data_IF_869190270647
#
_entry.id   IF_869190270647
#
_cell.length_a   1.000
_cell.length_b   1.000
_cell.length_c   1.000
_cell.angle_alpha   90.00
_cell.angle_beta   90.00
_cell.angle_gamma   90.00
#
_symmetry.space_group_name_H-M   'P 1'
#
loop_
_entity.id
_entity.type
_entity.pdbx_description
1 polymer ?
#
# COMPACT_ATOMS: atom_id res chain seq x y z
N UNK A 1 39.26 -9.00 -61.98
CA UNK A 1 38.04 -8.00 -61.64
C UNK A 1 37.77 -8.55 -60.00
N UNK A 2 37.85 -7.52 -59.07
CA UNK A 2 37.94 -7.58 -57.52
C UNK A 2 36.52 -8.01 -57.21
N UNK A 3 36.34 -9.16 -56.15
CA UNK A 3 35.01 -9.64 -55.77
C UNK A 3 35.43 -9.75 -54.03
N UNK A 4 35.30 -8.45 -53.54
CA UNK A 4 35.39 -8.31 -52.12
C UNK A 4 34.03 -8.93 -51.85
N UNK A 5 33.75 -10.35 -50.98
CA UNK A 5 32.64 -10.73 -50.53
C UNK A 5 32.86 -10.39 -48.98
N UNK A 6 31.96 -9.59 -48.62
CA UNK A 6 31.68 -9.45 -46.99
C UNK A 6 31.49 -10.07 -46.08
N UNK A 7 31.45 -11.01 -45.33
CA UNK A 7 30.79 -11.67 -44.70
C UNK A 7 29.68 -11.37 -44.13
N UNK A 8 28.97 -12.14 -43.52
CA UNK A 8 27.86 -11.74 -42.96
C UNK A 8 27.98 -11.26 -41.58
N UNK A 9 26.90 -10.21 -41.56
CA UNK A 9 27.23 -9.58 -40.43
C UNK A 9 27.14 -10.49 -38.96
N UNK A 10 27.35 -10.50 -38.08
CA UNK A 10 26.97 -11.56 -36.79
C UNK A 10 26.07 -10.50 -35.97
N UNK A 11 25.18 -10.83 -35.90
CA UNK A 11 24.03 -10.03 -35.32
C UNK A 11 24.60 -10.44 -33.35
N UNK A 12 25.18 -9.43 -32.86
CA UNK A 12 26.12 -9.70 -31.25
C UNK A 12 25.32 -9.38 -30.73
N UNK A 13 24.35 -10.42 -30.08
CA UNK A 13 23.58 -10.38 -28.72
C UNK A 13 24.09 -9.89 -27.91
N UNK A 14 24.11 -8.32 -27.16
CA UNK A 14 24.20 -7.70 -26.51
C UNK A 14 24.18 -8.22 -24.66
N UNK A 15 24.74 -9.23 -23.99
CA UNK A 15 24.61 -10.09 -23.07
C UNK A 15 24.66 -8.44 -21.79
N UNK A 16 25.66 -7.77 -21.60
CA UNK A 16 26.02 -6.86 -20.92
C UNK A 16 24.57 -5.69 -20.91
N UNK A 17 23.99 -6.26 -21.79
CA UNK A 17 22.67 -5.07 -22.02
C UNK A 17 21.94 -5.71 -21.83
N UNK A 18 21.77 -7.22 -21.74
CA UNK A 18 20.77 -8.39 -20.93
C UNK A 18 20.87 -8.03 -19.77
N UNK A 19 21.90 -8.28 -19.08
CA UNK A 19 22.56 -8.45 -17.66
C UNK A 19 22.09 -6.68 -17.14
N UNK A 20 22.29 -5.89 -17.91
CA UNK A 20 21.87 -4.61 -17.32
C UNK A 20 20.23 -4.28 -17.02
N UNK A 21 19.88 -5.13 -17.90
CA UNK A 21 18.38 -4.72 -17.78
C UNK A 21 17.43 -5.62 -16.88
N UNK A 22 18.40 -6.56 -16.62
CA UNK A 22 17.78 -7.59 -15.54
C UNK A 22 18.15 -6.95 -13.98
N UNK A 23 19.10 -6.21 -13.82
CA UNK A 23 19.63 -5.59 -12.70
C UNK A 23 18.55 -4.45 -12.35
N UNK A 24 18.17 -3.29 -13.49
CA UNK A 24 17.58 -2.44 -13.76
C UNK A 24 16.01 -2.67 -12.96
N UNK A 25 15.59 -4.26 -13.87
CA UNK A 25 13.93 -4.83 -13.44
C UNK A 25 13.65 -5.27 -12.14
N UNK A 26 15.09 -5.83 -11.31
CA UNK A 26 15.55 -6.14 -9.83
C UNK A 26 15.53 -4.72 -8.81
N UNK A 27 15.76 -3.87 -9.05
CA UNK A 27 15.87 -2.84 -8.71
C UNK A 27 14.24 -1.62 -8.91
N UNK A 28 13.86 -1.72 -9.87
CA UNK A 28 12.74 -1.73 -10.14
C UNK A 28 11.77 -1.90 -9.41
N UNK A 29 11.71 -3.12 -9.12
CA UNK A 29 10.87 -4.48 -8.43
C UNK A 29 11.15 -4.24 -7.08
N UNK A 30 12.55 -3.59 -6.76
CA UNK A 30 12.57 -3.65 -5.18
C UNK A 30 11.94 -2.13 -4.87
N UNK A 31 12.50 -1.40 -5.17
CA UNK A 31 11.69 -0.09 -5.21
C UNK A 31 9.78 0.13 -4.99
N UNK A 32 9.43 -0.80 -6.05
CA UNK A 32 8.15 -0.76 -5.88
C UNK A 32 7.84 -1.68 -4.85
N UNK A 33 8.40 -2.60 -4.54
CA UNK A 33 7.73 -3.40 -3.25
C UNK A 33 8.19 -2.69 -1.73
N UNK A 34 9.08 -1.26 -1.85
CA UNK A 34 9.40 -0.53 -0.59
C UNK A 34 8.31 0.45 -0.71
N UNK A 35 8.41 0.86 -2.15
CA UNK A 35 7.23 1.93 -1.84
C UNK A 35 5.80 1.50 -1.47
N UNK A 36 5.47 0.03 -2.14
CA UNK A 36 4.26 -0.46 -1.48
C UNK A 36 4.03 -0.41 -0.18
N UNK A 37 5.00 -1.10 0.58
CA UNK A 37 5.51 -1.32 2.32
C UNK A 37 5.29 0.53 2.58
N UNK A 38 5.65 1.41 2.18
CA UNK A 38 5.76 2.55 2.71
C UNK A 38 4.55 3.75 2.66
N UNK A 39 3.47 2.96 1.29
CA UNK A 39 2.13 3.17 1.19
C UNK A 39 1.24 2.84 1.95
N UNK A 40 1.42 1.25 2.06
CA UNK A 40 0.62 1.01 3.27
C UNK A 40 1.34 1.26 4.59
N UNK A 41 0.87 2.49 5.17
CA UNK A 41 1.32 2.88 6.32
C UNK A 41 0.78 2.13 7.48
N UNK A 42 2.14 2.21 8.51
CA UNK A 42 2.04 1.14 9.96
C UNK A 42 0.69 1.71 10.76
N UNK A 43 -0.39 0.72 11.11
CA UNK A 43 -2.08 0.63 11.96
C UNK A 43 -1.32 1.30 13.16
N UNK A 44 -1.84 2.75 13.74
CA UNK A 44 -2.56 2.85 14.79
C UNK A 44 -1.27 2.82 15.84
N UNK A 45 -0.85 3.72 16.24
CA UNK A 45 -0.62 3.70 17.61
C UNK A 45 -1.36 4.48 18.80
N UNK A 46 -0.74 3.63 19.99
CA UNK A 46 -1.35 3.63 20.95
C UNK A 46 -2.79 5.43 21.36
N UNK A 47 -1.79 6.04 20.79
CA UNK A 47 -2.47 7.49 21.12
C UNK A 47 -3.62 7.56 20.12
N UNK A 48 -4.04 6.99 19.08
CA UNK A 48 -5.41 7.04 18.12
C UNK A 48 -6.47 6.89 19.18
N UNK A 49 -6.23 5.81 20.72
CA UNK A 49 -7.54 5.87 21.62
C UNK A 49 -7.33 6.37 22.99
N UNK A 50 -6.38 7.99 22.89
CA UNK A 50 -6.41 8.51 24.05
C UNK A 50 -7.19 9.16 24.40
N UNK A 51 -7.37 10.10 22.82
CA UNK A 51 -8.43 11.08 22.76
C UNK A 51 -9.20 10.68 21.80
N UNK A 52 -10.24 12.30 21.19
CA UNK A 52 -11.47 12.28 20.28
C UNK A 52 -10.58 12.72 18.71
N UNK A 53 -10.12 11.39 17.91
CA UNK A 53 -9.24 12.06 16.67
C UNK A 53 -10.22 11.99 15.30
N UNK A 54 -11.17 10.69 15.80
CA UNK A 54 -11.78 10.39 14.39
C UNK A 54 -13.51 10.55 14.77
N UNK A 55 -13.95 10.91 13.59
CA UNK A 55 -15.54 10.71 12.85
C UNK A 55 -16.11 9.86 12.07
N UNK A 56 -16.89 9.70 11.80
CA UNK A 56 -18.15 8.73 10.83
C UNK A 56 -17.19 8.79 9.69
N UNK A 57 -17.40 11.05 8.74
CA UNK A 57 -17.09 11.14 7.65
C UNK A 57 -15.42 10.79 7.57
N UNK A 58 -14.72 10.04 8.11
CA UNK A 58 -12.82 9.93 8.18
C UNK A 58 -13.10 8.53 8.01
N UNK A 59 -14.36 7.93 7.37
CA UNK A 59 -14.34 6.75 7.18
C UNK A 59 -14.59 6.38 5.91
N UNK A 60 -13.57 5.53 4.60
CA UNK A 60 -14.72 5.07 3.63
C UNK A 60 -16.30 4.05 3.50
N UNK A 61 -15.53 2.91 4.95
CA UNK A 61 -16.63 2.13 4.90
C UNK A 61 -17.01 1.86 6.34
N UNK A 62 -18.26 1.14 6.81
CA UNK A 62 -18.59 0.39 8.22
C UNK A 62 -17.25 0.05 8.66
N UNK A 63 -17.16 -0.68 7.62
CA UNK A 63 -15.81 -1.90 8.36
C UNK A 63 -14.39 -0.98 8.95
N UNK A 64 -14.21 0.15 8.29
CA UNK A 64 -12.99 0.80 8.24
C UNK A 64 -13.12 1.68 10.02
N UNK A 65 -14.62 2.26 10.12
CA UNK A 65 -14.38 2.57 11.15
C UNK A 65 -14.61 1.65 12.28
N UNK A 66 -15.59 0.93 12.10
CA UNK A 66 -15.63 -0.70 12.98
C UNK A 66 -14.40 -0.86 13.60
N UNK A 67 -13.31 -1.40 12.79
CA UNK A 67 -11.66 -1.53 13.15
C UNK A 67 -11.21 -0.79 14.24
N UNK A 68 -11.44 0.41 13.99
CA UNK A 68 -11.28 1.20 15.11
C UNK A 68 -12.28 2.06 16.76
N UNK A 69 -13.44 1.68 16.22
CA UNK A 69 -13.81 1.63 17.59
C UNK A 69 -13.36 0.46 18.74
N UNK A 70 -13.70 -0.64 17.58
CA UNK A 70 -13.16 -2.11 18.82
C UNK A 70 -11.82 -2.01 18.69
N UNK A 71 -11.01 -1.32 18.32
CA UNK A 71 -9.24 -1.53 18.68
C UNK A 71 -9.72 -0.48 19.49
N UNK A 72 -9.83 0.53 19.77
CA UNK A 72 -10.29 1.50 21.06
C UNK A 72 -11.06 0.55 22.18
N UNK A 73 -11.67 -0.21 21.91
CA UNK A 73 -12.02 -0.89 22.94
C UNK A 73 -13.94 -0.90 22.98
N UNK A 74 -14.43 -0.79 21.76
CA UNK A 74 -16.04 -0.78 21.49
C UNK A 74 -16.85 0.16 22.33
N UNK A 75 -17.64 -0.73 22.37
CA UNK A 75 -18.91 0.03 23.48
C UNK A 75 -18.35 0.45 24.85
N UNK A 76 -17.44 -0.24 25.41
CA UNK A 76 -16.59 -0.18 26.51
C UNK A 76 -15.73 1.32 26.80
N UNK A 77 -15.18 1.65 25.47
CA UNK A 77 -14.95 2.58 25.45
C UNK A 77 -14.23 3.45 23.79
N UNK A 78 -15.69 4.19 24.16
CA UNK A 78 -15.86 4.95 22.31
C UNK A 78 -15.67 6.32 22.88
N UNK A 79 -14.03 6.47 22.68
CA UNK A 79 -13.28 7.43 22.81
C UNK A 79 -13.59 8.60 21.11
N UNK A 80 -13.92 8.01 20.51
CA UNK A 80 -14.45 8.48 19.36
C UNK A 80 -15.70 8.97 19.12
N UNK A 81 -16.67 8.53 19.97
CA UNK A 81 -17.90 8.18 19.66
C UNK A 81 -18.52 8.13 18.55
N UNK A 82 -17.82 7.11 17.87
CA UNK A 82 -18.12 6.63 16.33
C UNK A 82 -19.66 5.42 16.83
N UNK A 83 -19.90 5.17 17.40
CA UNK A 83 -21.33 4.23 18.17
C UNK A 83 -22.21 5.04 18.81
N UNK A 84 -22.83 6.19 18.07
CA UNK A 84 -23.92 7.56 19.11
C UNK A 84 -24.46 6.41 19.27
N UNK A 85 -25.05 5.52 19.70
CA UNK A 85 -26.64 5.40 19.80
C UNK A 85 -25.97 3.90 20.87
N UNK A 86 -24.70 3.63 20.98
CA UNK A 86 -24.03 2.60 21.64
C UNK A 86 -24.95 1.47 21.40
N UNK A 87 -24.67 0.65 20.36
CA UNK A 87 -25.25 -0.93 19.71
C UNK A 87 -24.44 -2.05 19.38
N UNK A 88 -22.91 -1.35 19.62
CA UNK A 88 -21.79 -1.69 19.41
C UNK A 88 -21.60 -1.98 18.05
N UNK A 89 -22.54 -1.11 16.63
CA UNK A 89 -21.98 -0.88 15.39
C UNK A 89 -21.58 0.66 15.28
N UNK A 90 -20.50 0.62 14.98
CA UNK A 90 -19.65 1.73 14.96
C UNK A 90 -19.88 2.54 13.52
N UNK A 91 -20.51 3.69 13.19
CA UNK A 91 -20.88 4.53 12.05
C UNK A 91 -21.86 3.60 11.16
N UNK A 92 -23.06 2.70 11.17
CA UNK A 92 -24.35 2.39 10.51
C UNK A 92 -24.41 3.14 9.30
N UNK A 93 -24.63 4.80 8.99
CA UNK A 93 -24.17 4.91 7.80
C UNK A 93 -23.81 5.13 7.00
N UNK A 94 -22.55 4.20 7.06
CA UNK A 94 -21.33 4.27 6.31
C UNK A 94 -21.87 2.70 5.44
N UNK A 95 -21.22 2.87 4.00
CA UNK A 95 -21.67 1.79 3.08
C UNK A 95 -20.58 0.22 3.44
#
# INVERSE_FOLDING_TARGET
MNSQTYPPSQSTTNWSKIIMWAIIIVVILAIIVVVYFLLKGNKTSPDQCISDHYNCEDFETQQEAQEIFELCGGIDNDVHRLDADGNGIACEGLP
#
